data_IF_321099206900
#
_entry.id   IF_321099206900
#
_cell.length_a   1.000
_cell.length_b   1.000
_cell.length_c   1.000
_cell.angle_alpha   90.00
_cell.angle_beta   90.00
_cell.angle_gamma   90.00
#
_symmetry.space_group_name_H-M   'P 1'
#
loop_
_entity.id
_entity.type
_entity.pdbx_description
1 polymer ?
#
# COMPACT_ATOMS: atom_id res chain seq x y z
N UNK A 1 -0.70 -24.43 25.98
CA UNK A 1 -0.90 -23.90 27.40
C UNK A 1 0.57 -22.73 27.50
N UNK A 2 1.11 -22.91 27.01
CA UNK A 2 2.42 -21.53 26.84
C UNK A 2 2.39 -20.14 25.92
N UNK A 3 1.84 -20.80 25.18
CA UNK A 3 1.37 -19.75 24.05
C UNK A 3 1.20 -18.41 24.47
N UNK A 4 -0.19 -18.61 24.69
CA UNK A 4 -0.89 -17.49 25.12
C UNK A 4 -0.49 -16.56 26.55
N UNK A 5 0.56 -17.03 27.14
CA UNK A 5 1.01 -16.52 28.05
C UNK A 5 1.97 -15.45 28.01
N UNK A 6 2.36 -15.40 26.81
CA UNK A 6 3.93 -14.48 26.02
C UNK A 6 2.79 -13.14 25.63
N UNK A 7 1.64 -13.69 25.46
CA UNK A 7 0.50 -12.11 24.57
C UNK A 7 0.64 -11.23 25.66
N UNK A 8 0.78 -11.31 26.50
CA UNK A 8 0.05 -10.14 27.82
C UNK A 8 1.26 -9.00 28.07
N UNK A 9 2.58 -9.21 27.60
CA UNK A 9 3.64 -8.38 27.84
C UNK A 9 3.82 -7.54 26.64
N UNK A 10 3.95 -6.43 27.12
CA UNK A 10 4.71 -5.56 26.05
C UNK A 10 6.27 -6.07 26.15
N UNK A 11 6.44 -6.09 24.28
CA UNK A 11 7.93 -6.91 24.21
C UNK A 11 8.54 -5.83 23.19
N UNK A 12 9.58 -4.82 24.44
CA UNK A 12 10.67 -3.96 23.77
C UNK A 12 11.21 -4.30 23.53
N UNK A 13 12.20 -6.23 23.31
CA UNK A 13 13.47 -6.52 22.76
C UNK A 13 13.55 -6.50 21.44
N UNK A 14 13.44 -5.83 20.66
CA UNK A 14 13.39 -4.88 19.32
C UNK A 14 14.63 -4.34 18.75
N UNK A 15 15.42 -5.77 17.73
CA UNK A 15 16.43 -5.58 17.44
C UNK A 15 16.63 -3.55 16.26
N UNK A 16 17.58 -3.08 16.89
CA UNK A 16 17.33 -1.72 16.15
C UNK A 16 18.78 -1.32 15.91
N UNK A 17 19.70 -0.55 15.08
CA UNK A 17 20.40 0.29 14.49
C UNK A 17 21.15 0.75 15.98
N UNK A 18 22.55 1.10 16.36
CA UNK A 18 22.87 1.43 17.35
C UNK A 18 22.96 3.27 17.12
N UNK A 19 22.60 3.47 16.13
CA UNK A 19 22.51 4.99 15.73
C UNK A 19 20.86 5.18 16.21
N UNK A 20 20.24 4.67 16.49
CA UNK A 20 17.99 4.58 16.54
C UNK A 20 18.65 4.67 18.04
N UNK A 21 17.78 6.35 18.59
CA UNK A 21 17.54 6.46 19.78
C UNK A 21 16.08 6.43 20.41
N UNK A 22 15.16 6.06 19.60
CA UNK A 22 13.83 5.71 19.81
C UNK A 22 13.85 4.59 20.23
N UNK A 23 12.78 4.75 21.41
CA UNK A 23 11.79 3.40 22.03
C UNK A 23 11.03 2.65 21.29
N UNK A 24 10.97 1.21 21.32
CA UNK A 24 10.00 0.52 20.86
C UNK A 24 9.34 -0.27 21.73
N UNK A 25 7.93 -0.70 21.42
CA UNK A 25 7.27 -2.04 21.89
C UNK A 25 5.89 -2.77 21.57
N UNK A 26 5.88 -4.00 21.50
CA UNK A 26 5.24 -4.35 20.39
C UNK A 26 4.38 -5.27 20.95
N UNK A 27 3.27 -5.24 21.16
CA UNK A 27 2.24 -6.26 21.79
C UNK A 27 0.79 -6.32 20.49
N UNK A 28 0.26 -7.78 21.31
CA UNK A 28 -0.69 -8.36 20.73
C UNK A 28 -1.85 -8.11 21.27
N UNK A 29 -2.93 -7.25 21.28
CA UNK A 29 -4.18 -6.97 21.96
C UNK A 29 -4.85 -8.08 22.23
N UNK A 30 -6.24 -8.33 23.17
CA UNK A 30 -7.34 -8.87 23.57
C UNK A 30 -7.86 -9.82 22.17
N UNK A 31 -8.39 -8.71 21.73
CA UNK A 31 -8.86 -9.17 19.99
C UNK A 31 -8.12 -9.52 18.43
N UNK A 32 -6.87 -9.62 19.00
CA UNK A 32 -5.63 -10.16 18.09
C UNK A 32 -4.89 -8.69 17.16
N UNK A 33 -5.45 -7.71 17.41
CA UNK A 33 -4.66 -6.77 16.43
C UNK A 33 -2.99 -6.67 17.05
N UNK A 34 -2.36 -6.51 16.19
CA UNK A 34 -1.24 -6.20 16.61
C UNK A 34 -0.69 -5.03 16.32
N UNK A 35 0.35 -4.06 17.63
CA UNK A 35 0.48 -2.82 17.60
C UNK A 35 2.06 -2.59 17.64
N UNK A 36 2.53 -1.51 17.29
CA UNK A 36 3.99 -1.51 17.55
C UNK A 36 3.70 0.29 17.90
N UNK A 37 4.59 0.02 19.23
CA UNK A 37 4.80 1.71 19.77
C UNK A 37 6.12 2.19 19.15
N UNK A 38 5.88 3.42 19.04
CA UNK A 38 7.47 4.24 19.16
C UNK A 38 7.17 5.04 19.93
N UNK A 39 8.12 5.37 21.01
CA UNK A 39 8.42 6.42 22.00
C UNK A 39 9.81 7.44 21.45
N UNK A 40 9.41 8.88 21.07
CA UNK A 40 10.58 9.85 20.66
C UNK A 40 10.59 11.17 21.63
N UNK A 41 10.85 11.19 23.17
CA UNK A 41 10.25 12.42 23.42
C UNK A 41 10.95 13.86 22.90
N UNK A 42 11.55 13.94 21.69
CA UNK A 42 11.94 15.07 20.95
C UNK A 42 11.55 15.16 19.96
N UNK A 43 10.10 14.18 19.98
CA UNK A 43 9.29 14.82 18.57
C UNK A 43 7.82 15.78 18.93
N UNK A 44 7.93 16.95 18.32
CA UNK A 44 6.89 18.30 18.71
C UNK A 44 5.56 17.72 17.67
N UNK A 45 5.44 16.46 17.00
CA UNK A 45 4.12 15.61 16.37
C UNK A 45 4.14 14.39 16.33
N UNK A 46 2.65 14.17 16.78
CA UNK A 46 2.20 12.44 17.33
C UNK A 46 1.66 11.61 15.37
N UNK A 47 2.09 10.25 15.07
CA UNK A 47 0.54 9.74 14.27
C UNK A 47 0.57 8.77 14.71
N UNK A 48 -0.50 7.92 13.95
CA UNK A 48 -0.62 6.78 13.86
C UNK A 48 -1.06 6.40 12.48
N UNK A 49 -0.81 4.96 12.03
CA UNK A 49 -1.29 4.47 10.83
C UNK A 49 -1.82 2.75 11.43
N UNK A 50 -2.95 2.39 10.73
CA UNK A 50 -3.46 1.30 10.58
C UNK A 50 -3.49 0.74 9.70
N UNK A 51 -3.46 -0.45 8.93
CA UNK A 51 -2.93 -1.44 7.78
C UNK A 51 -3.80 -2.46 8.11
N UNK A 52 -5.06 -2.33 7.31
CA UNK A 52 -6.01 -3.63 7.37
C UNK A 52 -5.45 -4.68 5.95
N UNK A 53 -4.98 -5.77 6.15
CA UNK A 53 -4.03 -6.90 5.12
C UNK A 53 -5.89 -7.09 4.47
N UNK A 54 -6.03 -6.11 3.65
CA UNK A 54 -7.43 -6.16 2.41
C UNK A 54 -7.47 -5.47 1.92
N UNK A 55 -7.49 -5.40 0.48
CA UNK A 55 -7.22 -4.33 -0.88
C UNK A 55 -8.35 -4.51 -1.58
N UNK A 56 -7.76 -4.85 -2.69
CA UNK A 56 -8.76 -4.59 -4.16
C UNK A 56 -8.74 -6.32 -4.82
N UNK A 57 -8.02 -7.14 -4.29
CA UNK A 57 -7.86 -8.33 -4.88
C UNK A 57 -9.24 -9.20 -4.32
N UNK A 58 -9.96 -8.38 -3.31
CA UNK A 58 -11.15 -9.31 -3.08
C UNK A 58 -11.79 -8.75 -3.22
N UNK A 59 -12.21 -7.81 -4.39
CA UNK A 59 -13.35 -6.87 -5.11
C UNK A 59 -13.96 -8.03 -5.94
N UNK A 60 -15.14 -8.34 -5.95
CA UNK A 60 -15.84 -9.06 -6.85
C UNK A 60 -15.63 -8.80 -8.21
N UNK A 61 -15.67 -9.23 -9.28
CA UNK A 61 -15.89 -8.59 -10.93
C UNK A 61 -16.95 -7.72 -11.21
N UNK A 62 -17.72 -7.79 -10.13
CA UNK A 62 -19.60 -6.58 -10.51
C UNK A 62 -19.07 -5.62 -9.73
N UNK A 63 -18.24 -5.53 -8.49
CA UNK A 63 -18.00 -4.61 -7.76
C UNK A 63 -16.45 -4.29 -7.42
N UNK A 64 -16.57 -4.01 -8.70
CA UNK A 64 -14.98 -3.65 -9.13
C UNK A 64 -14.72 -2.10 -8.28
N UNK A 65 -13.76 -2.11 -7.90
CA UNK A 65 -13.35 -0.47 -6.70
C UNK A 65 -14.08 -0.31 -5.64
N UNK A 66 -14.69 -1.86 -5.26
CA UNK A 66 -15.34 -1.52 -3.74
C UNK A 66 -14.64 -1.24 -2.45
N UNK A 67 -13.15 -1.48 -2.46
CA UNK A 67 -12.36 -1.60 -1.61
C UNK A 67 -11.89 -0.20 -1.44
N UNK A 68 -11.61 0.36 -2.66
CA UNK A 68 -11.16 1.63 -2.55
C UNK A 68 -12.53 2.81 -2.13
N UNK A 69 -13.79 2.46 -2.32
CA UNK A 69 -14.95 2.72 -2.22
C UNK A 69 -15.27 2.74 -0.28
N UNK A 70 -14.52 1.74 0.10
CA UNK A 70 -14.68 1.65 1.28
C UNK A 70 -13.62 2.36 2.77
N UNK A 71 -12.58 2.97 1.66
CA UNK A 71 -11.78 3.98 1.93
C UNK A 71 -12.16 5.21 2.27
N UNK A 72 -12.83 4.90 1.12
CA UNK A 72 -13.91 6.53 0.89
C UNK A 72 -14.79 7.16 2.33
N UNK A 73 -15.49 5.90 2.53
CA UNK A 73 -17.00 6.41 3.07
C UNK A 73 -16.66 5.63 4.64
N UNK A 74 -15.75 5.18 4.56
CA UNK A 74 -15.16 4.81 6.09
C UNK A 74 -14.79 6.04 7.12
N UNK A 75 -14.41 7.40 6.49
CA UNK A 75 -13.72 8.39 7.47
C UNK A 75 -15.42 9.25 7.20
N UNK A 76 -16.44 9.17 6.62
CA UNK A 76 -17.15 9.92 6.59
C UNK A 76 -18.00 9.77 7.57
N UNK A 77 -17.60 9.68 9.14
CA UNK A 77 -18.54 9.53 10.21
C UNK A 77 -18.84 8.40 10.82
N UNK A 78 -18.64 8.29 12.28
CA UNK A 78 -18.87 7.25 12.67
C UNK A 78 -19.89 7.20 14.40
N UNK A 79 -20.34 6.05 15.17
CA UNK A 79 -21.23 6.21 15.85
C UNK A 79 -21.24 7.30 16.76
N UNK A 80 -20.08 7.28 17.55
CA UNK A 80 -19.17 8.66 18.21
C UNK A 80 -19.14 9.83 17.85
N UNK A 81 -19.13 9.93 16.27
CA UNK A 81 -18.15 11.36 15.85
C UNK A 81 -19.32 11.50 14.65
N UNK A 82 -20.46 11.56 14.84
CA UNK A 82 -21.24 11.29 13.33
C UNK A 82 -21.31 12.31 12.08
N UNK A 83 -20.69 13.47 12.31
CA UNK A 83 -20.96 14.42 11.78
C UNK A 83 -19.21 13.76 10.76
N UNK A 84 -19.40 13.85 9.10
CA UNK A 84 -18.83 13.54 8.59
C UNK A 84 -17.38 13.78 7.97
N UNK A 85 -17.04 15.77 8.44
CA UNK A 85 -16.22 16.35 8.77
C UNK A 85 -15.19 16.24 9.76
N UNK A 86 -16.12 15.80 10.69
CA UNK A 86 -15.52 15.53 12.35
C UNK A 86 -14.00 15.62 12.79
N UNK A 87 -13.43 14.32 12.09
CA UNK A 87 -12.16 14.03 12.25
C UNK A 87 -11.47 14.66 10.99
N UNK A 88 -11.68 15.47 9.85
CA UNK A 88 -10.39 15.93 9.01
C UNK A 88 -10.03 17.00 10.01
N UNK A 89 -11.26 18.35 10.62
CA UNK A 89 -11.80 19.49 10.88
C UNK A 89 -11.02 19.45 12.11
N UNK A 90 -11.31 17.95 13.61
CA UNK A 90 -10.05 17.92 14.50
C UNK A 90 -8.69 17.93 14.09
N UNK A 91 -8.33 17.05 13.09
CA UNK A 91 -6.83 16.99 12.23
C UNK A 91 -6.33 18.31 12.54
N UNK A 92 -6.97 19.46 11.38
CA UNK A 92 -6.95 20.54 10.95
C UNK A 92 -6.77 21.46 11.94
N UNK A 93 -7.57 21.84 12.90
CA UNK A 93 -7.95 22.24 14.13
C UNK A 93 -6.27 22.14 15.12
N UNK A 94 -5.89 21.20 15.26
CA UNK A 94 -4.90 20.49 16.15
C UNK A 94 -3.41 20.23 15.03
N UNK A 95 -3.72 21.02 13.61
CA UNK A 95 -2.05 21.22 12.66
C UNK A 95 -1.59 19.63 12.26
N UNK A 96 -2.90 19.21 12.03
CA UNK A 96 -2.75 17.64 11.93
C UNK A 96 -3.69 17.47 10.13
N UNK A 97 -2.64 16.48 9.86
CA UNK A 97 -3.82 15.89 8.42
C UNK A 97 -3.66 14.41 8.23
N UNK A 98 -4.68 13.94 7.73
CA UNK A 98 -5.01 12.51 7.63
C UNK A 98 -4.65 12.01 5.71
N UNK A 99 -4.26 10.44 5.72
CA UNK A 99 -4.33 10.72 4.19
C UNK A 99 -5.12 8.54 4.30
N UNK A 100 -5.20 7.91 3.23
CA UNK A 100 -5.49 6.85 3.15
C UNK A 100 -5.09 6.00 1.87
N UNK A 101 -4.73 4.91 1.57
CA UNK A 101 -5.00 4.22 0.22
C UNK A 101 -5.01 2.68 -0.27
N UNK A 102 -5.25 2.65 -1.16
CA UNK A 102 -5.95 0.93 -0.68
C UNK A 102 -5.07 0.53 -2.03
N UNK A 103 -4.42 -0.54 -1.81
CA UNK A 103 -3.55 -1.42 -2.65
C UNK A 103 -4.25 -2.82 -2.78
N UNK A 104 -3.50 -3.93 -3.69
CA UNK A 104 -4.68 -4.97 -3.87
C UNK A 104 -4.31 -5.80 -2.97
N UNK A 105 -3.43 -5.73 -1.78
CA UNK A 105 -3.69 -6.64 -1.06
C UNK A 105 -3.67 -6.14 0.42
N UNK A 106 -3.76 -4.62 0.74
CA UNK A 106 -4.18 -4.01 1.79
C UNK A 106 -4.82 -2.35 1.99
N UNK A 107 -5.01 -2.19 2.68
CA UNK A 107 -5.44 -0.66 2.81
C UNK A 107 -4.70 -0.22 4.09
N UNK A 108 -4.74 0.81 4.26
CA UNK A 108 -3.60 1.91 5.39
C UNK A 108 -4.26 3.36 4.90
N UNK A 109 -4.46 3.49 6.38
CA UNK A 109 -5.20 4.67 7.21
C UNK A 109 -4.11 5.13 7.84
N UNK A 110 -3.59 7.05 7.63
CA UNK A 110 -2.87 7.12 9.00
C UNK A 110 -3.18 8.52 8.82
N UNK A 111 -2.70 9.18 9.64
CA UNK A 111 -2.64 10.39 10.27
C UNK A 111 -1.38 10.90 10.87
N UNK A 112 -0.86 12.56 11.19
CA UNK A 112 -0.32 12.89 12.10
C UNK A 112 -0.85 14.38 12.42
N UNK A 113 -0.44 14.84 13.84
CA UNK A 113 -1.05 15.65 14.70
C UNK A 113 -0.50 16.49 15.68
N UNK A 114 -0.39 17.68 16.10
CA UNK A 114 0.25 18.12 17.28
C UNK A 114 0.31 17.24 18.42
N UNK A 115 1.08 17.31 19.60
CA UNK A 115 1.29 16.19 20.41
C UNK A 115 0.29 15.85 21.68
N UNK A 116 -0.62 17.85 22.18
CA UNK A 116 -1.92 18.08 22.83
C UNK A 116 -3.03 17.54 22.00
N UNK A 117 -2.87 17.71 20.67
CA UNK A 117 -4.25 16.41 19.92
C UNK A 117 -4.00 15.50 19.48
N UNK A 118 -3.36 15.19 20.16
CA UNK A 118 -2.84 13.51 19.62
C UNK A 118 -3.74 12.34 20.23
N UNK A 119 -4.62 12.64 21.52
CA UNK A 119 -5.43 11.48 22.06
C UNK A 119 -7.14 11.71 21.38
N UNK A 120 -7.46 13.35 21.21
CA UNK A 120 -8.40 13.28 20.31
C UNK A 120 -8.60 12.58 18.97
N UNK A 121 -7.48 12.85 18.51
CA UNK A 121 -7.02 12.38 17.12
C UNK A 121 -7.25 10.60 16.84
N UNK A 122 -6.31 10.13 17.87
CA UNK A 122 -6.27 8.66 17.99
C UNK A 122 -7.93 7.92 18.13
N UNK A 123 -8.71 8.75 18.92
CA UNK A 123 -9.94 7.97 19.68
C UNK A 123 -10.09 8.23 18.28
N UNK A 124 -10.70 9.36 17.74
CA UNK A 124 -11.64 9.31 16.30
C UNK A 124 -10.98 8.35 15.45
N UNK A 125 -9.98 8.71 15.30
CA UNK A 125 -8.73 7.29 14.68
C UNK A 125 -9.56 5.73 14.45
N UNK A 126 -9.85 5.58 16.07
CA UNK A 126 -10.00 4.03 16.56
C UNK A 126 -11.57 3.73 16.03
N UNK A 127 -12.43 5.30 16.00
CA UNK A 127 -13.68 4.98 16.02
C UNK A 127 -14.07 4.76 14.28
N UNK A 128 -13.27 5.11 13.43
CA UNK A 128 -13.62 4.58 12.28
C UNK A 128 -13.31 3.34 11.88
N UNK A 129 -12.82 2.55 12.82
CA UNK A 129 -12.66 1.16 12.20
C UNK A 129 -13.45 0.23 13.64
N UNK A 130 -14.22 1.15 14.58
CA UNK A 130 -15.52 0.41 15.02
C UNK A 130 -16.45 0.32 14.95
N UNK A 131 -16.83 1.72 14.36
CA UNK A 131 -18.43 1.66 14.30
C UNK A 131 -18.94 2.79 13.14
N UNK A 132 -18.18 2.71 12.08
CA UNK A 132 -18.63 3.31 10.99
C UNK A 132 -20.05 3.67 10.40
N UNK A 133 -20.37 4.58 9.83
CA UNK A 133 -21.66 4.95 9.73
C UNK A 133 -22.49 4.19 8.24
N UNK A 134 -21.24 4.78 7.68
CA UNK A 134 -21.44 4.65 6.03
C UNK A 134 -22.53 5.24 5.46
N UNK A 135 -22.64 6.62 5.76
CA UNK A 135 -23.97 7.54 5.47
C UNK A 135 -24.36 7.47 4.15
N UNK A 136 -25.69 7.47 3.72
CA UNK A 136 -26.27 7.25 2.72
C UNK A 136 -26.30 8.87 1.93
N UNK A 137 -26.18 9.49 2.88
CA UNK A 137 -26.60 11.11 2.05
C UNK A 137 -24.66 11.53 1.41
N UNK A 138 -23.79 10.19 1.90
CA UNK A 138 -22.22 10.79 1.03
C UNK A 138 -22.14 9.46 0.02
N UNK A 139 -22.93 8.61 -0.42
CA UNK A 139 -22.56 7.87 -1.05
C UNK A 139 -22.40 8.01 -2.72
N UNK A 140 -23.48 8.69 -3.19
CA UNK A 140 -23.80 8.99 -4.74
C UNK A 140 -22.33 10.48 -4.58
N UNK A 141 -22.11 10.83 -3.46
CA UNK A 141 -21.18 12.25 -3.81
C UNK A 141 -19.74 11.34 -3.81
N UNK A 142 -19.47 10.38 -3.04
CA UNK A 142 -18.22 9.83 -2.75
C UNK A 142 -17.74 9.40 -4.49
N UNK A 143 -19.01 8.32 -4.99
CA UNK A 143 -18.77 8.00 -6.51
C UNK A 143 -18.78 8.53 -7.33
N UNK A 144 -18.79 10.16 -7.21
CA UNK A 144 -18.28 11.34 -8.13
C UNK A 144 -16.62 11.43 -7.55
N UNK A 145 -16.35 11.68 -6.52
CA UNK A 145 -15.39 12.06 -5.99
C UNK A 145 -14.15 10.91 -6.37
N UNK A 146 -14.34 9.31 -6.06
CA UNK A 146 -13.41 8.67 -6.93
C UNK A 146 -14.01 8.20 -8.81
N UNK A 147 -14.95 8.81 -9.35
CA UNK A 147 -14.87 8.53 -10.57
C UNK A 147 -13.50 10.22 -10.88
N UNK A 148 -13.97 11.44 -10.43
CA UNK A 148 -13.01 12.45 -10.72
C UNK A 148 -10.92 12.14 -10.60
N UNK A 149 -11.25 11.36 -9.23
CA UNK A 149 -9.85 11.03 -9.12
C UNK A 149 -9.59 9.72 -10.48
N UNK A 150 -10.36 9.17 -10.61
CA UNK A 150 -10.18 7.99 -11.75
C UNK A 150 -9.93 8.75 -13.08
N UNK A 151 -10.74 9.70 -13.66
CA UNK A 151 -10.45 10.76 -14.74
C UNK A 151 -9.05 11.84 -14.63
N UNK A 152 -9.01 12.48 -13.73
CA UNK A 152 -7.47 13.07 -13.18
C UNK A 152 -6.11 11.90 -13.54
N UNK A 153 -6.25 10.27 -13.15
CA UNK A 153 -5.91 9.52 -13.29
C UNK A 153 -5.71 9.38 -15.07
N UNK A 154 -6.23 9.06 -15.79
CA UNK A 154 -6.38 9.11 -16.99
C UNK A 154 -5.02 9.91 -17.87
N UNK A 155 -4.67 10.75 -17.44
CA UNK A 155 -3.88 11.69 -18.05
C UNK A 155 -2.29 11.74 -17.62
N UNK A 156 -2.16 10.58 -16.51
CA UNK A 156 -1.18 10.48 -15.39
C UNK A 156 -0.66 9.30 -16.60
N UNK A 157 0.91 9.30 -16.69
CA UNK A 157 1.12 8.34 -18.29
C UNK A 157 2.23 6.84 -16.69
N UNK A 158 1.84 6.86 -15.25
CA UNK A 158 2.28 5.72 -14.79
C UNK A 158 1.18 4.95 -14.45
N UNK A 159 -0.27 5.75 -14.70
CA UNK A 159 -1.38 4.78 -13.95
C UNK A 159 -1.43 4.29 -15.44
N UNK A 160 -1.33 4.77 -16.90
CA UNK A 160 -2.11 4.02 -17.97
C UNK A 160 -0.70 2.99 -18.19
N UNK A 161 0.06 2.75 -17.76
CA UNK A 161 1.33 2.16 -17.68
C UNK A 161 1.03 1.05 -16.92
N UNK A 162 0.51 1.10 -15.61
CA UNK A 162 0.26 0.48 -14.72
C UNK A 162 -1.66 -0.71 -15.39
N UNK A 163 -2.35 0.17 -16.20
CA UNK A 163 -2.96 -0.35 -16.87
C UNK A 163 -2.94 -0.95 -18.10
N UNK A 164 -1.89 -0.94 -18.97
CA UNK A 164 -1.23 -1.84 -19.51
C UNK A 164 -0.68 -2.98 -19.22
N UNK A 165 -0.16 -3.02 -17.53
CA UNK A 165 -0.11 -4.30 -17.14
C UNK A 165 -0.99 -5.05 -17.02
N UNK A 166 -2.02 -4.32 -16.00
CA UNK A 166 -3.42 -5.16 -15.57
C UNK A 166 -3.76 -5.76 -16.86
N UNK A 167 -3.80 -5.42 -18.41
CA UNK A 167 -4.65 -5.86 -19.63
C UNK A 167 -3.82 -7.16 -19.70
N UNK A 168 -2.66 -7.54 -19.36
CA UNK A 168 -1.87 -8.53 -19.75
C UNK A 168 -2.43 -9.66 -18.86
N UNK A 169 -2.58 -9.82 -17.62
CA UNK A 169 -3.40 -10.30 -16.39
C UNK A 169 -4.78 -11.03 -17.19
N UNK A 170 -4.50 -12.52 -16.62
CA UNK A 170 -5.70 -13.17 -16.84
C UNK A 170 -6.50 -12.47 -16.03
N UNK A 171 -7.56 -12.57 -17.09
CA UNK A 171 -8.76 -11.73 -16.93
C UNK A 171 -9.93 -11.86 -15.60
N UNK A 172 -9.54 -13.77 -15.61
CA UNK A 172 -10.72 -13.91 -14.37
C UNK A 172 -9.44 -13.98 -13.36
N UNK A 173 -8.63 -13.64 -13.40
CA UNK A 173 -6.95 -13.53 -12.02
C UNK A 173 -7.82 -12.69 -11.24
N UNK A 174 -7.89 -12.67 -9.80
CA UNK A 174 -8.26 -11.36 -9.15
C UNK A 174 -7.25 -9.78 -9.05
N UNK A 175 -5.88 -10.54 -9.32
CA UNK A 175 -4.35 -9.80 -9.82
C UNK A 175 -5.18 -8.67 -11.11
N UNK A 176 -6.31 -8.92 -12.08
CA UNK A 176 -6.69 -8.07 -13.03
C UNK A 176 -8.12 -7.57 -12.33
N UNK A 177 -8.39 -7.17 -11.06
CA UNK A 177 -9.24 -6.37 -10.60
C UNK A 177 -8.46 -4.90 -11.08
N UNK A 178 -10.09 -3.88 -11.42
CA UNK A 178 -9.64 -2.46 -11.15
C UNK A 178 -9.61 -1.99 -9.93
N UNK A 179 -9.11 -1.72 -9.24
CA UNK A 179 -9.31 -0.93 -7.98
C UNK A 179 -9.27 -0.12 -7.91
N UNK A 180 -8.96 0.68 -8.58
CA UNK A 180 -9.60 2.23 -8.18
C UNK A 180 -11.12 2.29 -8.07
N UNK A 181 -12.22 1.60 -8.89
CA UNK A 181 -13.34 2.45 -9.39
C UNK A 181 -13.78 3.51 -10.23
N UNK A 182 -14.99 3.65 -10.82
CA UNK A 182 -15.36 4.72 -11.55
C UNK A 182 -16.92 4.85 -11.11
N UNK A 183 -17.54 5.89 -11.75
CA UNK A 183 -18.85 5.66 -11.87
C UNK A 183 -19.47 5.10 -12.82
N UNK A 184 -18.89 3.81 -13.46
CA UNK A 184 -19.51 3.00 -14.04
C UNK A 184 -19.37 1.52 -13.44
N UNK A 185 -18.52 1.16 -12.43
CA UNK A 185 -18.37 0.12 -11.62
C UNK A 185 -18.88 0.16 -10.54
N UNK A 186 -19.37 1.20 -9.84
CA UNK A 186 -19.69 1.54 -8.45
C UNK A 186 -21.41 2.32 -8.53
N UNK A 187 -21.82 3.14 -9.53
CA UNK A 187 -23.18 3.41 -9.78
C UNK A 187 -24.13 1.58 -9.86
N UNK A 188 -23.89 0.77 -9.04
CA UNK A 188 -24.54 -0.71 -9.22
C UNK A 188 -26.08 -0.48 -8.08
N UNK A 189 -26.84 -1.35 -8.19
CA UNK A 189 -27.51 -1.32 -7.32
C UNK A 189 -27.58 -1.65 -5.93
N UNK A 190 -27.96 -1.45 -4.84
CA UNK A 190 -27.51 -1.68 -3.38
C UNK A 190 -25.88 -1.31 -2.83
N UNK A 191 -24.98 -0.44 -3.50
CA UNK A 191 -23.85 -0.10 -3.61
C UNK A 191 -23.30 -0.11 -1.96
N UNK A 192 -24.20 0.73 -0.63
CA UNK A 192 -23.84 0.72 0.43
C UNK A 192 -24.04 -0.28 0.87
N UNK A 193 -24.98 -1.02 0.98
CA UNK A 193 -25.14 -2.40 1.57
C UNK A 193 -24.12 -3.42 1.30
N UNK A 194 -23.73 -3.48 -0.25
CA UNK A 194 -22.58 -4.27 -0.18
C UNK A 194 -21.35 -4.07 -0.01
N UNK A 195 -21.26 -2.45 0.44
CA UNK A 195 -20.09 -1.50 1.22
C UNK A 195 -20.57 -2.30 2.50
N UNK A 196 -20.97 -2.22 3.62
CA UNK A 196 -21.26 -2.63 4.89
C UNK A 196 -21.39 -4.16 5.07
N UNK A 197 -21.63 -5.25 3.87
CA UNK A 197 -20.90 -6.78 3.73
C UNK A 197 -19.85 -6.66 3.46
N UNK A 198 -19.11 -5.76 2.64
CA UNK A 198 -17.54 -6.17 2.55
C UNK A 198 -16.99 -5.59 3.60
N UNK A 199 -17.22 -4.40 4.49
CA UNK A 199 -16.61 -4.19 6.01
C UNK A 199 -17.02 -5.55 7.27
N UNK A 200 -17.90 -5.36 6.93
CA UNK A 200 -18.23 -7.02 8.00
C UNK A 200 -17.94 -7.95 7.46
N UNK A 201 -17.14 -8.45 7.01
CA UNK A 201 -16.49 -9.63 6.24
C UNK A 201 -15.29 -9.28 6.43
N UNK A 202 -14.65 -8.21 6.52
CA UNK A 202 -13.41 -7.96 6.02
C UNK A 202 -12.31 -7.05 6.92
N UNK A 203 -12.99 -6.32 7.78
CA UNK A 203 -12.43 -5.43 8.60
C UNK A 203 -12.70 -5.83 9.91
N UNK A 204 -11.82 -7.25 10.33
CA UNK A 204 -11.54 -7.43 11.37
C UNK A 204 -10.06 -7.16 12.62
N UNK A 205 -10.03 -7.09 13.51
CA UNK A 205 -8.41 -6.86 14.31
C UNK A 205 -7.70 -7.64 14.14
N UNK A 206 -7.79 -9.33 13.91
CA UNK A 206 -6.66 -10.10 13.68
C UNK A 206 -5.60 -10.12 12.51
N UNK A 207 -6.32 -9.36 11.45
CA UNK A 207 -5.55 -9.02 9.86
C UNK A 207 -5.35 -7.36 10.13
N UNK A 208 -5.38 -6.62 10.86
CA UNK A 208 -5.20 -5.35 11.06
C UNK A 208 -3.67 -5.56 11.93
N UNK A 209 -2.91 -3.79 11.41
CA UNK A 209 -1.35 -4.01 12.40
C UNK A 209 -1.84 -2.23 12.55
N UNK A 210 -1.60 -1.96 13.56
CA UNK A 210 -1.20 -0.36 13.99
C UNK A 210 -0.03 -0.17 14.49
N UNK A 211 0.60 1.10 13.91
CA UNK A 211 1.93 1.87 14.45
C UNK A 211 1.50 3.15 15.17
N UNK A 212 1.71 3.34 16.43
CA UNK A 212 1.90 4.86 17.13
C UNK A 212 2.98 5.21 17.20
N UNK A 213 3.36 6.57 16.70
CA UNK A 213 4.51 7.26 17.08
C UNK A 213 4.09 8.36 18.17
N UNK A 214 4.72 8.70 18.98
CA UNK A 214 4.48 9.85 19.59
C UNK A 214 5.70 9.68 20.83
N UNK A 215 5.87 11.00 21.55
CA UNK A 215 6.78 11.86 22.56
C UNK A 215 6.37 11.23 23.41
N UNK A 216 4.77 10.33 24.14
CA UNK A 216 4.45 9.97 25.18
C UNK A 216 5.21 8.28 25.26
N UNK A 217 5.15 7.92 26.55
CA UNK A 217 5.94 6.67 27.58
C UNK A 217 5.32 5.84 26.38
N UNK A 218 6.03 4.60 26.56
CA UNK A 218 5.06 3.22 26.02
C UNK A 218 4.30 2.58 26.37
N UNK A 219 4.25 2.91 27.88
CA UNK A 219 3.54 2.50 28.96
C UNK A 219 2.28 3.32 28.60
N UNK A 220 2.21 4.47 28.75
CA UNK A 220 1.22 5.72 28.67
C UNK A 220 0.60 5.52 26.83
N UNK A 221 1.36 5.64 25.82
CA UNK A 221 0.80 5.37 24.96
C UNK A 221 -0.27 3.37 24.42
N UNK A 222 0.47 2.87 25.38
CA UNK A 222 -0.28 1.47 25.61
C UNK A 222 -1.31 1.24 26.62
N UNK A 223 -1.71 2.23 27.78
CA UNK A 223 -2.74 2.45 27.75
C UNK A 223 -4.16 2.95 26.98
N UNK A 224 -3.39 3.76 26.46
CA UNK A 224 -4.32 4.77 25.77
C UNK A 224 -4.60 3.52 24.30
N UNK A 225 -3.93 2.87 23.69
CA UNK A 225 -4.34 2.33 22.84
C UNK A 225 -5.24 1.11 23.34
N UNK A 226 -5.04 0.50 24.33
CA UNK A 226 -5.77 -0.49 24.56
C UNK A 226 -7.05 -0.23 25.21
N UNK A 227 -7.40 0.78 26.09
CA UNK A 227 -8.54 1.75 25.64
C UNK A 227 -9.73 1.76 24.77
N UNK A 228 -8.88 2.19 23.47
CA UNK A 228 -9.67 2.86 22.12
C UNK A 228 -10.01 0.96 21.27
N UNK A 229 -8.34 0.51 21.17
CA UNK A 229 -8.71 -0.32 19.91
C UNK A 229 -9.02 -1.57 20.26
N UNK A 230 -8.83 -2.46 21.16
CA UNK A 230 -9.47 -3.66 21.57
C UNK A 230 -11.32 -3.49 21.26
N UNK A 231 -11.80 -2.33 21.27
CA UNK A 231 -13.14 -2.59 20.80
C UNK A 231 -13.46 -2.57 18.93
N UNK A 232 -12.31 -2.67 18.91
CA UNK A 232 -11.56 -3.23 17.30
C UNK A 232 -12.82 -4.33 17.17
N UNK A 233 -13.60 -4.40 16.46
CA UNK A 233 -14.31 -5.82 16.04
C UNK A 233 -13.51 -6.94 15.31
N UNK A 234 -13.33 -8.10 16.31
CA UNK A 234 -12.74 -9.37 15.78
C UNK A 234 -14.21 -10.02 15.11
N UNK A 235 -14.05 -10.69 14.19
CA UNK A 235 -14.95 -11.49 13.00
C UNK A 235 -13.76 -13.29 13.54
N UNK A 236 -15.24 -13.75 13.84
CA UNK A 236 -14.90 -14.96 14.32
C UNK A 236 -14.73 -16.16 13.28
N UNK A 237 -14.23 -16.96 13.47
CA UNK A 237 -13.93 -17.91 12.42
C UNK A 237 -13.41 -17.34 10.89
N UNK A 238 -12.85 -16.13 10.89
CA UNK A 238 -11.87 -15.53 9.62
C UNK A 238 -11.14 -16.06 9.10
N UNK A 239 -11.24 -16.15 7.81
CA UNK A 239 -10.51 -16.91 7.07
C UNK A 239 -9.75 -16.03 6.05
N UNK A 240 -8.63 -15.59 5.87
CA UNK A 240 -7.45 -14.48 4.71
C UNK A 240 -7.95 -15.81 3.62
N UNK A 241 -7.96 -14.90 2.75
CA UNK A 241 -8.25 -15.26 1.47
C UNK A 241 -6.73 -15.44 0.99
N UNK A 242 -6.71 -16.89 -0.20
CA UNK A 242 -5.62 -16.99 -0.36
C UNK A 242 -5.27 -16.50 -2.18
N UNK A 243 -4.03 -16.39 -2.31
CA UNK A 243 -3.91 -16.40 -3.82
C UNK A 243 -2.62 -17.02 -4.04
N UNK A 244 -1.99 -18.12 -3.34
CA UNK A 244 -0.68 -18.80 -3.39
C UNK A 244 -0.49 -19.27 -4.54
N UNK A 245 -1.65 -20.18 -4.92
CA UNK A 245 -1.51 -21.03 -6.36
C UNK A 245 -2.25 -20.50 -8.02
N UNK A 246 -2.69 -18.74 -7.80
CA UNK A 246 -3.17 -17.96 -9.01
C UNK A 246 -1.73 -17.33 -9.29
N UNK A 247 -1.79 -17.69 -10.61
CA UNK A 247 -0.64 -17.61 -11.77
C UNK A 247 -1.29 -15.84 -12.23
N UNK A 248 -0.78 -14.73 -12.16
CA UNK A 248 -1.19 -13.66 -13.07
C UNK A 248 -1.37 -13.69 -13.99
N UNK A 249 -0.15 -14.20 -15.02
CA UNK A 249 0.26 -14.18 -16.04
C UNK A 249 0.00 -15.20 -17.27
N UNK A 250 -0.46 -15.43 -18.33
CA UNK A 250 0.63 -16.32 -18.79
C UNK A 250 1.57 -16.68 -19.35
N UNK A 251 2.34 -17.43 -19.39
CA UNK A 251 3.52 -17.80 -20.15
C UNK A 251 3.75 -16.84 -21.72
N UNK A 252 2.69 -17.19 -22.43
CA UNK A 252 2.70 -16.59 -23.63
C UNK A 252 2.33 -14.85 -23.91
N UNK A 253 1.72 -14.29 -22.47
CA UNK A 253 1.57 -12.77 -22.53
C UNK A 253 2.52 -11.59 -22.15
N UNK A 254 3.51 -12.86 -21.71
CA UNK A 254 5.45 -12.16 -21.59
C UNK A 254 5.94 -11.93 -22.21
N UNK A 255 5.21 -12.25 -23.41
CA UNK A 255 6.78 -11.72 -25.00
C UNK A 255 6.38 -10.72 -25.81
N UNK A 256 5.99 -10.03 -25.28
CA UNK A 256 5.60 -8.47 -26.37
C UNK A 256 6.59 -7.46 -25.71
N UNK A 257 6.31 -6.73 -26.81
CA UNK A 257 6.85 -5.06 -26.78
C UNK A 257 6.00 -4.21 -26.35
N UNK A 258 5.42 -3.81 -25.92
CA UNK A 258 3.91 -2.86 -25.59
C UNK A 258 4.97 -1.68 -25.69
N UNK A 259 4.16 -0.52 -27.10
CA UNK A 259 4.63 0.95 -27.10
C UNK A 259 4.12 1.60 -26.28
N UNK A 260 3.70 2.40 -25.80
CA UNK A 260 2.96 3.53 -24.69
C UNK A 260 3.34 4.27 -25.35
N UNK A 261 2.19 5.95 -26.25
CA UNK A 261 2.68 7.13 -26.33
C UNK A 261 2.48 8.10 -25.12
N UNK A 262 3.25 8.44 -24.76
CA UNK A 262 3.08 9.09 -23.21
C UNK A 262 2.27 10.26 -23.45
N UNK A 263 1.57 10.88 -22.75
CA UNK A 263 1.19 12.40 -22.33
C UNK A 263 2.16 13.51 -22.05
N UNK A 264 3.35 13.26 -20.90
CA UNK A 264 4.29 14.22 -21.03
C UNK A 264 5.24 13.62 -22.02
N UNK A 265 6.40 14.79 -22.24
CA UNK A 265 7.73 14.19 -23.19
C UNK A 265 8.67 13.44 -22.43
N UNK A 266 7.98 12.14 -22.57
CA UNK A 266 9.19 10.86 -21.96
C UNK A 266 9.60 10.05 -23.19
N UNK A 267 11.00 9.70 -22.57
CA UNK A 267 11.16 8.60 -23.74
C UNK A 267 11.77 7.51 -22.61
N UNK A 268 11.05 6.77 -22.29
CA UNK A 268 11.23 5.08 -21.14
C UNK A 268 11.42 3.91 -21.58
N UNK A 269 12.61 3.00 -21.18
CA UNK A 269 12.27 1.74 -21.37
C UNK A 269 11.93 0.97 -19.71
N UNK A 270 10.87 0.32 -20.09
CA UNK A 270 10.85 -0.63 -18.50
C UNK A 270 10.86 -2.59 -18.68
N UNK A 271 12.13 -2.99 -18.09
CA UNK A 271 11.72 -4.23 -18.59
C UNK A 271 11.33 -5.00 -17.49
N UNK A 272 10.71 -5.72 -17.30
CA UNK A 272 9.85 -6.35 -16.18
C UNK A 272 9.86 -7.97 -15.86
N UNK A 273 10.21 -8.68 -15.12
CA UNK A 273 10.19 -9.91 -14.72
C UNK A 273 9.34 -10.26 -13.60
N UNK A 274 8.75 -11.19 -13.46
CA UNK A 274 8.03 -11.95 -13.05
C UNK A 274 8.86 -12.89 -11.71
N UNK A 275 8.73 -12.78 -10.84
CA UNK A 275 9.58 -13.64 -9.62
C UNK A 275 8.41 -14.31 -8.65
N UNK A 276 8.91 -15.53 -7.91
CA UNK A 276 8.33 -16.15 -6.74
C UNK A 276 8.56 -14.75 -5.75
N UNK A 277 7.70 -14.60 -4.84
CA UNK A 277 7.70 -13.73 -3.74
C UNK A 277 8.99 -14.21 -2.70
N UNK A 278 9.48 -13.48 -2.60
CA UNK A 278 10.71 -13.19 -1.21
C UNK A 278 11.15 -12.08 -0.31
N UNK A 279 10.78 -13.08 0.90
CA UNK A 279 10.46 -12.61 1.97
C UNK A 279 11.77 -12.43 2.90
N UNK A 280 12.85 -13.26 2.52
CA UNK A 280 13.88 -13.12 3.25
C UNK A 280 14.84 -11.68 3.12
N UNK A 281 14.11 -10.88 4.41
CA UNK A 281 14.64 -9.92 4.68
C UNK A 281 16.04 -9.46 5.56
N UNK A 282 16.95 -10.84 5.67
CA UNK A 282 18.25 -10.68 6.49
C UNK A 282 18.95 -10.62 5.37
N UNK A 283 18.83 -11.59 4.28
CA UNK A 283 20.06 -11.40 2.95
C UNK A 283 19.36 -10.13 1.78
N UNK A 284 18.09 -10.01 1.52
CA UNK A 284 17.43 -9.54 0.53
C UNK A 284 18.07 -9.33 -0.61
N UNK A 285 17.48 -10.45 -1.21
CA UNK A 285 18.62 -11.03 -2.64
C UNK A 285 18.24 -9.90 -3.67
N UNK A 286 16.90 -9.91 -3.70
CA UNK A 286 16.33 -8.57 -4.53
C UNK A 286 17.25 -7.30 -4.72
N UNK A 287 17.18 -6.80 -3.26
CA UNK A 287 18.01 -5.29 -3.04
C UNK A 287 19.27 -5.35 -3.89
N UNK A 288 20.13 -6.42 -2.97
CA UNK A 288 21.32 -6.52 -3.66
C UNK A 288 21.52 -6.76 -5.01
N UNK A 289 20.42 -7.73 -5.79
CA UNK A 289 20.62 -7.31 -7.30
C UNK A 289 20.03 -5.96 -8.16
N UNK A 290 19.36 -5.72 -7.28
CA UNK A 290 19.03 -4.13 -7.39
C UNK A 290 20.11 -3.16 -7.63
N UNK A 291 20.95 -3.33 -6.24
CA UNK A 291 21.94 -2.54 -6.26
C UNK A 291 23.36 -2.83 -7.73
N UNK A 292 23.16 -4.14 -8.22
CA UNK A 292 24.46 -4.45 -8.74
C UNK A 292 24.40 -3.84 -9.99
N UNK A 293 22.91 -3.87 -10.17
CA UNK A 293 22.46 -3.33 -11.82
C UNK A 293 22.17 -1.99 -12.32
N UNK A 294 21.79 -1.75 -10.83
CA UNK A 294 21.66 0.39 -10.45
C UNK A 294 22.51 1.10 -10.30
N UNK A 295 24.16 0.27 -10.29
CA UNK A 295 25.51 0.83 -9.68
C UNK A 295 25.96 1.35 -10.56
N UNK A 296 26.26 2.96 -10.45
CA UNK A 296 26.42 3.98 -11.39
C UNK A 296 28.19 4.33 -11.41
N UNK A 297 29.04 2.81 -10.88
CA UNK A 297 30.47 3.33 -11.01
C UNK A 297 30.44 2.52 -12.70
N UNK A 298 32.25 2.36 -12.44
CA UNK A 298 32.68 2.14 -13.66
C UNK A 298 32.67 0.48 -14.40
N UNK A 299 32.66 0.04 -15.74
CA UNK A 299 32.46 -1.16 -15.82
C UNK A 299 30.86 -1.60 -15.76
N UNK A 300 29.98 -0.33 -15.46
CA UNK A 300 28.22 -1.02 -15.12
C UNK A 300 27.49 -0.97 -16.03
N UNK A 301 26.39 -1.10 -16.43
CA UNK A 301 25.28 -1.29 -17.25
C UNK A 301 25.22 0.47 -17.36
N UNK A 302 24.83 1.22 -16.69
CA UNK A 302 24.65 2.65 -16.42
C UNK A 302 25.90 3.34 -16.97
N UNK A 303 26.86 3.00 -16.78
CA UNK A 303 28.49 3.99 -17.21
C UNK A 303 28.44 3.28 -18.85
N UNK A 304 28.16 2.25 -19.38
CA UNK A 304 28.51 1.53 -20.56
C UNK A 304 27.54 2.29 -21.41
N UNK A 305 25.84 2.43 -20.99
CA UNK A 305 25.28 3.71 -21.78
C UNK A 305 24.91 4.82 -21.80
N UNK A 306 25.74 5.25 -20.80
CA UNK A 306 26.23 6.56 -20.28
C UNK A 306 27.43 7.15 -21.45
N UNK A 307 28.64 6.41 -21.69
CA UNK A 307 29.53 6.61 -22.55
C UNK A 307 28.96 6.81 -23.99
N UNK A 308 28.12 5.95 -24.44
CA UNK A 308 27.39 6.11 -25.52
C UNK A 308 26.51 7.29 -25.54
N UNK A 309 26.12 8.17 -24.65
CA UNK A 309 25.11 9.06 -24.57
C UNK A 309 23.32 8.32 -25.03
N UNK A 310 23.47 6.80 -24.36
CA UNK A 310 22.06 6.38 -24.47
C UNK A 310 20.70 6.29 -23.48
N UNK A 311 21.41 6.48 -22.43
CA UNK A 311 20.67 7.00 -20.99
C UNK A 311 20.99 8.20 -20.39
N UNK A 312 19.84 8.72 -19.50
CA UNK A 312 20.23 10.04 -18.46
C UNK A 312 20.17 9.24 -17.36
N UNK A 313 18.92 8.03 -16.79
CA UNK A 313 18.44 7.48 -15.75
C UNK A 313 18.62 6.12 -16.22
N UNK A 314 19.08 5.41 -14.89
CA UNK A 314 18.83 4.41 -14.99
C UNK A 314 18.39 3.51 -13.65
N UNK A 315 17.41 3.18 -13.38
CA UNK A 315 16.50 2.43 -11.93
C UNK A 315 16.47 0.79 -12.21
N UNK A 316 16.92 0.28 -11.44
CA UNK A 316 16.52 -1.22 -11.13
C UNK A 316 15.99 -1.55 -9.66
N UNK A 317 14.68 -2.19 -9.26
CA UNK A 317 14.58 -2.75 -8.01
C UNK A 317 13.34 -3.48 -8.23
N UNK A 318 12.82 -4.22 -6.79
CA UNK A 318 11.69 -4.74 -6.48
C UNK A 318 10.98 -4.33 -6.84
N UNK A 319 9.27 -5.18 -6.89
CA UNK A 319 8.28 -4.47 -6.80
C UNK A 319 7.17 -5.44 -6.24
N UNK A 320 7.16 -5.26 -4.73
CA UNK A 320 6.15 -6.41 -4.15
C UNK A 320 4.38 -5.95 -4.15
N UNK A 321 3.92 -6.86 -4.98
CA UNK A 321 2.44 -6.65 -5.04
C UNK A 321 1.73 -7.42 -4.07
N UNK A 322 1.82 -8.86 -3.70
CA UNK A 322 1.36 -9.20 -2.58
C UNK A 322 2.34 -10.01 -2.07
N UNK A 323 2.26 -11.48 -1.29
CA UNK A 323 3.06 -12.13 -0.72
C UNK A 323 3.18 -13.60 -1.50
N UNK A 324 2.27 -13.46 -2.97
CA UNK A 324 2.17 -14.57 -3.80
C UNK A 324 3.44 -14.52 -4.99
N UNK A 325 4.09 -12.98 -5.43
CA UNK A 325 4.31 -13.09 -6.36
C UNK A 325 5.21 -11.60 -6.50
N UNK A 326 6.53 -11.21 -6.49
CA UNK A 326 6.74 -10.09 -7.28
C UNK A 326 7.24 -9.40 -8.49
N UNK A 327 7.82 -8.58 -8.76
CA UNK A 327 8.26 -8.29 -9.99
C UNK A 327 9.43 -7.71 -9.65
N UNK A 328 10.64 -7.58 -10.50
CA UNK A 328 11.69 -7.09 -10.99
C UNK A 328 11.64 -6.21 -11.84
N UNK A 329 11.91 -5.02 -11.90
CA UNK A 329 12.07 -3.95 -13.17
C UNK A 329 13.22 -3.64 -13.04
N UNK A 330 13.57 -3.15 -14.61
CA UNK A 330 14.54 -1.80 -14.59
C UNK A 330 14.27 -0.88 -15.43
N UNK A 331 14.26 0.47 -15.08
CA UNK A 331 13.36 1.32 -16.05
C UNK A 331 15.19 2.06 -16.46
N UNK A 332 14.63 2.74 -17.39
CA UNK A 332 15.95 3.16 -18.33
C UNK A 332 15.01 4.67 -18.97
N UNK A 333 15.60 5.35 -18.31
CA UNK A 333 15.10 7.18 -19.05
C UNK A 333 16.48 7.44 -20.20
N UNK A 334 15.57 7.45 -21.52
CA UNK A 334 16.08 7.58 -22.87
C UNK A 334 16.80 8.71 -23.11
N UNK A 335 18.04 9.06 -23.31
CA UNK A 335 18.38 10.35 -24.31
C UNK A 335 17.24 10.36 -25.77
N UNK A 336 17.32 11.46 -26.86
CA UNK A 336 16.71 10.91 -27.76
C UNK A 336 17.74 9.92 -28.91
N UNK A 337 19.31 9.94 -28.54
CA UNK A 337 19.95 8.77 -29.46
C UNK A 337 19.54 7.54 -29.23
N UNK A 338 19.13 7.35 -27.50
CA UNK A 338 18.90 6.17 -26.50
C UNK A 338 17.58 6.18 -27.68
N UNK A 339 16.97 6.35 -27.35
CA UNK A 339 15.46 6.35 -28.32
C UNK A 339 15.20 5.80 -29.62
N UNK A 340 16.43 6.96 -30.47
CA UNK A 340 16.93 6.07 -31.85
C UNK A 340 17.23 4.49 -32.26
N UNK A 341 17.68 4.48 -30.90
CA UNK A 341 18.61 2.99 -30.47
C UNK A 341 18.08 2.22 -29.45
N UNK A 342 16.55 2.52 -29.42
CA UNK A 342 16.53 1.56 -27.98
C UNK A 342 16.49 0.00 -27.91
N UNK A 343 16.60 -0.56 -29.42
CA UNK A 343 17.36 -1.67 -29.69
C UNK A 343 18.32 -2.57 -28.81
N UNK A 344 19.46 -1.64 -29.16
CA UNK A 344 20.39 -1.60 -28.69
C UNK A 344 20.86 -1.42 -27.10
N UNK A 345 19.93 -0.70 -26.66
CA UNK A 345 19.76 -0.50 -24.83
C UNK A 345 18.81 -1.83 -24.38
N UNK A 346 18.15 -2.30 -25.10
CA UNK A 346 17.61 -3.21 -24.66
C UNK A 346 18.72 -4.72 -24.81
N UNK A 347 19.13 -5.18 -25.59
CA UNK A 347 20.44 -5.98 -25.86
C UNK A 347 21.42 -5.54 -24.89
N UNK A 348 21.91 -4.55 -24.92
CA UNK A 348 22.91 -4.61 -23.29
C UNK A 348 22.47 -4.54 -21.97
N UNK A 349 20.96 -4.35 -22.20
CA UNK A 349 20.68 -4.79 -20.66
C UNK A 349 20.29 -5.99 -20.53
N UNK A 350 20.02 -6.60 -21.18
CA UNK A 350 19.91 -8.29 -20.82
C UNK A 350 21.02 -9.17 -21.38
N UNK A 351 21.86 -8.36 -21.73
CA UNK A 351 23.56 -9.09 -21.86
C UNK A 351 24.27 -9.18 -20.55
N UNK A 352 23.98 -7.67 -19.67
CA UNK A 352 24.26 -7.38 -18.57
C UNK A 352 23.78 -8.30 -17.65
N UNK A 353 22.18 -8.73 -17.45
CA UNK A 353 21.49 -9.35 -16.60
C UNK A 353 21.94 -10.22 -16.25
N UNK A 354 22.88 -11.50 -18.29
CA UNK A 354 23.24 -12.66 -18.42
C UNK A 354 24.44 -12.84 -17.23
N UNK A 355 25.11 -11.34 -17.19
CA UNK A 355 26.48 -12.08 -16.78
C UNK A 355 26.67 -11.63 -15.13
N UNK A 356 25.52 -11.39 -14.59
CA UNK A 356 25.56 -11.33 -13.36
C UNK A 356 24.97 -12.20 -12.45
N UNK A 357 25.16 -13.85 -12.95
CA UNK A 357 25.01 -14.69 -12.39
C UNK A 357 26.11 -15.46 -11.16
#
# INVERSE_FOLDING_TARGET
>A
MKENEKSNILNTNITKPKSDKLNYGFKVLSNGLKVLLISDPDTNKSAAALGVNIGSLVDKKDEQGLAHFCEHLLTMGNKKYPEENEYYEYLSKNGGLSNAHTLQNKTIYYFNVSNEGFEGALDRFAQIFISPTFNEGSVEREIKAVDNEFSNNLNKDSRRLTQIKLSEINKDSPFNNFGTGNLKTLSIPNIRDRLIEYYKKYYTSEIMNLCVYSNKPLEEQLKLVESLFTLVPKIDNFVMPRYDEIKPYDENNLKYLYKMVPVKEINEIQLEWYLPFCDDYHTNPTSFLAEAIGHEGPYTLTSSLNKDNLCSELFAGPSSICKTYMTFYISISLTKKGFENYKEVILRTLKYKSNTK
#
